data_IF_914068419884
#
_entry.id   IF_914068419884
#
_cell.length_a   1.000
_cell.length_b   1.000
_cell.length_c   1.000
_cell.angle_alpha   90.00
_cell.angle_beta   90.00
_cell.angle_gamma   90.00
#
_symmetry.space_group_name_H-M   'P 1'
#
loop_
_entity.id
_entity.type
_entity.pdbx_description
1 polymer ?
#
# COMPACT_ATOMS: atom_id res chain seq x y z
N UNK A 1 -0.30 40.89 19.67
CA UNK A 1 0.40 39.86 19.90
C UNK A 1 -0.13 38.63 19.97
N UNK A 2 -0.03 38.28 18.87
CA UNK A 2 -0.58 36.90 18.38
C UNK A 2 0.09 35.88 19.32
N UNK A 3 -0.45 34.48 19.94
CA UNK A 3 -0.10 33.61 20.27
C UNK A 3 0.49 32.33 18.81
N UNK A 4 1.41 32.09 18.86
CA UNK A 4 1.94 30.99 17.48
C UNK A 4 1.42 29.87 18.31
N UNK A 5 0.33 28.98 17.90
CA UNK A 5 -0.05 27.80 18.17
C UNK A 5 1.59 26.87 17.24
N UNK A 6 2.12 26.45 18.02
CA UNK A 6 2.81 25.58 16.97
C UNK A 6 2.65 23.87 18.34
N UNK A 7 1.73 23.68 17.13
CA UNK A 7 1.52 21.93 18.06
C UNK A 7 2.43 21.12 17.37
N UNK A 8 3.08 20.00 18.71
CA UNK A 8 4.39 19.01 18.45
C UNK A 8 4.29 18.40 17.12
N UNK A 9 5.37 18.47 16.27
CA UNK A 9 5.89 17.82 15.35
C UNK A 9 6.06 15.68 16.16
N UNK A 10 4.99 15.36 16.38
CA UNK A 10 5.52 14.40 16.87
C UNK A 10 6.73 13.63 16.29
N UNK A 11 7.86 13.14 16.50
CA UNK A 11 9.19 12.59 15.98
C UNK A 11 8.42 11.11 15.28
N UNK A 12 7.73 10.72 15.02
CA UNK A 12 7.55 9.46 13.67
C UNK A 12 8.47 8.46 13.87
N UNK A 13 9.83 9.26 13.83
CA UNK A 13 10.72 8.00 14.02
C UNK A 13 10.99 7.45 14.89
N UNK A 14 10.68 7.66 16.37
CA UNK A 14 10.68 6.73 17.66
C UNK A 14 9.39 6.07 17.68
N UNK A 15 8.43 6.17 17.25
CA UNK A 15 7.46 5.30 16.80
C UNK A 15 7.36 3.82 16.00
N UNK A 16 8.51 3.92 15.51
CA UNK A 16 9.14 2.68 15.05
C UNK A 16 9.86 1.76 15.62
N UNK A 17 9.70 2.10 16.81
CA UNK A 17 10.34 0.82 17.89
C UNK A 17 9.35 -0.23 17.90
N UNK A 18 8.54 -0.17 17.37
CA UNK A 18 7.56 -1.34 17.14
C UNK A 18 7.80 -2.48 16.06
N UNK A 19 8.73 -2.04 14.88
CA UNK A 19 9.12 -2.69 14.12
C UNK A 19 9.76 -3.91 13.65
N UNK A 20 10.21 -4.35 15.28
CA UNK A 20 10.86 -5.98 15.59
C UNK A 20 9.42 -6.78 15.93
N UNK A 21 8.80 -7.41 14.74
CA UNK A 21 7.82 -8.10 14.74
C UNK A 21 6.64 -7.79 14.07
N UNK A 22 6.29 -6.93 13.33
CA UNK A 22 5.37 -6.79 12.15
C UNK A 22 5.70 -7.98 10.93
N UNK A 23 4.42 -8.61 10.98
CA UNK A 23 4.64 -9.41 9.70
C UNK A 23 5.11 -8.17 8.19
N UNK A 24 5.04 -7.34 8.60
CA UNK A 24 4.80 -6.15 7.09
C UNK A 24 6.43 -6.42 6.80
N UNK A 25 7.22 -6.68 7.23
CA UNK A 25 8.75 -7.10 6.91
C UNK A 25 9.31 -8.65 6.30
N UNK A 26 8.36 -9.73 6.96
CA UNK A 26 8.63 -11.03 6.41
C UNK A 26 7.95 -10.97 5.01
N UNK A 27 8.94 -11.56 3.91
CA UNK A 27 9.07 -11.58 2.56
C UNK A 27 8.13 -13.20 2.48
N UNK A 28 7.70 -13.79 3.17
CA UNK A 28 7.24 -15.13 3.16
C UNK A 28 5.50 -14.89 4.08
N UNK A 29 5.40 -13.94 4.69
CA UNK A 29 4.11 -13.46 5.54
C UNK A 29 3.64 -12.70 4.29
N UNK A 30 2.00 -13.08 4.02
CA UNK A 30 0.75 -11.75 2.85
C UNK A 30 -0.72 -11.99 3.68
N UNK A 31 -1.16 -11.42 2.92
CA UNK A 31 -2.74 -11.45 3.37
C UNK A 31 -3.06 -12.30 1.50
N UNK A 32 -4.15 -13.06 1.57
CA UNK A 32 -5.20 -13.10 0.88
C UNK A 32 -5.68 -12.23 0.14
N UNK A 33 -6.09 -12.43 -0.85
CA UNK A 33 -6.83 -11.52 -2.08
C UNK A 33 -8.24 -10.65 -0.71
N UNK A 34 -9.61 -11.32 -0.13
CA UNK A 34 -10.39 -10.99 0.16
C UNK A 34 -10.03 -9.82 1.79
N UNK A 35 -9.35 -10.93 2.64
CA UNK A 35 -8.13 -9.66 3.63
C UNK A 35 -7.62 -8.62 2.84
N UNK A 36 -6.69 -8.78 2.03
CA UNK A 36 -6.20 -7.40 1.29
C UNK A 36 -7.36 -6.41 0.69
N UNK A 37 -8.51 -7.01 -0.06
CA UNK A 37 -9.11 -5.98 -0.95
C UNK A 37 -10.10 -5.33 0.29
N UNK A 38 -10.06 -5.85 1.58
CA UNK A 38 -10.93 -5.71 2.34
C UNK A 38 -10.36 -4.40 2.70
N UNK A 39 -8.50 -4.11 3.27
CA UNK A 39 -8.18 -3.57 4.19
C UNK A 39 -7.91 -2.51 3.35
N UNK A 40 -7.87 -2.91 1.84
CA UNK A 40 -7.40 -1.49 0.98
C UNK A 40 -8.81 -0.72 0.76
N UNK A 41 -10.09 -1.33 1.18
CA UNK A 41 -11.18 -0.47 1.28
C UNK A 41 -11.70 -0.90 -0.48
N UNK A 42 -11.44 -1.98 -1.28
CA UNK A 42 -11.44 -2.51 -2.91
C UNK A 42 -12.34 -3.37 -2.96
N UNK A 43 -13.03 -3.63 -3.95
CA UNK A 43 -13.75 -4.72 -4.21
C UNK A 43 -12.99 -5.96 -4.84
N UNK A 44 -13.26 -6.82 -4.36
CA UNK A 44 -12.22 -8.09 -4.99
C UNK A 44 -12.15 -7.99 -6.49
N UNK A 45 -13.22 -7.58 -7.25
CA UNK A 45 -13.23 -7.50 -8.79
C UNK A 45 -12.31 -6.29 -8.58
N UNK A 46 -11.79 -5.56 -8.62
CA UNK A 46 -10.94 -4.42 -8.56
C UNK A 46 -9.73 -4.92 -8.25
N UNK A 47 -9.90 -5.86 -6.82
CA UNK A 47 -8.06 -6.37 -6.59
C UNK A 47 -7.75 -7.04 -8.16
N UNK A 48 -8.52 -7.83 -8.52
CA UNK A 48 -8.60 -8.79 -9.81
C UNK A 48 -7.81 -8.49 -10.77
N UNK A 49 -8.77 -7.15 -11.30
CA UNK A 49 -8.59 -6.22 -12.28
C UNK A 49 -7.43 -5.83 -12.54
N UNK A 50 -6.44 -5.13 -11.23
CA UNK A 50 -5.29 -4.51 -11.05
C UNK A 50 -4.08 -5.81 -11.13
N UNK A 51 -4.67 -6.87 -11.00
CA UNK A 51 -3.36 -7.74 -10.09
C UNK A 51 -3.43 -8.45 -12.15
N UNK A 52 -4.61 -8.54 -13.05
CA UNK A 52 -4.49 -9.13 -13.63
C UNK A 52 -3.79 -8.05 -15.12
N UNK A 53 -3.94 -6.87 -15.04
CA UNK A 53 -3.45 -5.54 -15.92
C UNK A 53 -2.45 -5.29 -15.36
N UNK A 54 -1.33 -5.61 -14.33
CA UNK A 54 -0.18 -5.29 -13.82
C UNK A 54 0.01 -4.03 -13.09
N UNK A 55 -1.05 -3.48 -12.87
CA UNK A 55 -0.97 -2.75 -12.07
C UNK A 55 -0.72 -2.26 -10.33
N UNK A 56 -1.50 -3.35 -9.70
CA UNK A 56 -0.44 -3.76 -9.04
C UNK A 56 -1.00 -4.99 -8.73
N UNK A 57 0.59 -6.16 -8.13
CA UNK A 57 0.73 -7.65 -8.25
C UNK A 57 1.23 -7.99 -6.97
N UNK A 58 0.57 -9.12 -6.33
CA UNK A 58 0.94 -9.83 -4.92
C UNK A 58 2.67 -10.06 -5.45
N UNK A 59 3.35 -9.57 -4.08
CA UNK A 59 4.83 -9.17 -3.92
C UNK A 59 4.97 -10.58 -3.53
N UNK A 60 4.38 -11.58 -2.28
CA UNK A 60 4.40 -12.44 -1.52
C UNK A 60 4.28 -13.94 -2.77
N UNK A 61 3.11 -13.95 -3.36
CA UNK A 61 3.35 -15.11 -3.92
C UNK A 61 1.73 -14.51 -5.02
N UNK A 62 2.35 -14.92 -6.03
CA UNK A 62 1.60 -14.63 -7.50
C UNK A 62 0.34 -15.59 -7.61
N UNK A 63 -0.50 -16.12 -8.28
CA UNK A 63 -1.24 -16.84 -9.22
C UNK A 63 -0.29 -17.83 -9.72
N UNK A 64 0.11 -19.07 -9.58
CA UNK A 64 0.11 -19.88 -10.81
C UNK A 64 -0.92 -21.08 -11.44
N UNK A 65 -1.32 -20.86 -11.82
CA UNK A 65 -2.99 -21.85 -12.09
C UNK A 65 -4.36 -21.99 -11.19
N UNK A 66 -5.21 -23.00 -12.02
CA UNK A 66 -6.32 -22.43 -10.92
C UNK A 66 -5.80 -23.51 -9.90
N UNK A 67 -6.32 -22.43 -9.01
CA UNK A 67 -6.66 -23.07 -7.27
C UNK A 67 -5.40 -22.35 -6.31
N UNK A 68 -3.95 -21.77 -6.83
CA UNK A 68 -3.45 -20.97 -6.45
C UNK A 68 -4.12 -20.15 -5.53
N UNK A 69 -3.18 -19.43 -4.51
CA UNK A 69 -3.94 -18.53 -3.69
C UNK A 69 -3.06 -17.42 -3.79
N UNK A 70 -3.11 -15.90 -4.22
CA UNK A 70 -2.17 -15.04 -3.83
C UNK A 70 -2.14 -14.41 -2.80
N UNK A 71 -0.97 -14.02 -2.22
CA UNK A 71 -0.51 -13.28 -1.06
C UNK A 71 0.05 -12.02 -1.34
N UNK A 72 -0.87 -11.03 -0.50
CA UNK A 72 0.09 -9.78 -1.09
C UNK A 72 0.55 -9.14 0.40
N UNK A 73 1.95 -8.63 0.26
CA UNK A 73 2.29 -8.30 1.59
C UNK A 73 1.99 -7.32 1.56
N UNK A 74 2.31 -6.45 3.00
CA UNK A 74 1.85 -5.35 3.72
C UNK A 74 1.44 -4.55 2.80
N UNK A 75 2.87 -4.02 2.19
CA UNK A 75 3.25 -3.03 0.59
C UNK A 75 2.35 -3.04 -0.31
N UNK A 76 1.94 -3.95 -0.40
CA UNK A 76 1.04 -4.75 -1.53
C UNK A 76 -0.33 -3.48 -0.83
N UNK A 77 -0.60 -3.96 0.01
CA UNK A 77 -2.01 -3.60 0.17
C UNK A 77 -1.99 -1.40 0.55
N UNK A 78 -1.22 -1.53 0.91
CA UNK A 78 -0.83 0.23 1.10
C UNK A 78 -0.66 0.84 -0.20
N UNK A 79 -0.08 0.27 -1.31
CA UNK A 79 0.16 0.47 -2.84
C UNK A 79 -1.91 0.97 -3.24
N UNK A 80 -2.29 -0.48 -3.03
CA UNK A 80 -3.79 -0.70 -3.34
C UNK A 80 -4.86 0.23 -2.83
N UNK A 81 -4.29 0.23 -1.81
CA UNK A 81 -5.43 1.90 -0.72
C UNK A 81 -4.99 3.09 -1.23
N UNK A 82 -3.64 3.35 -2.36
CA UNK A 82 -3.27 4.81 -2.37
C UNK A 82 -3.79 4.64 -3.93
N UNK A 83 -3.83 4.00 -4.74
CA UNK A 83 -4.32 3.60 -5.94
C UNK A 83 -5.49 4.20 -6.03
N UNK A 84 -6.29 3.06 -5.27
CA UNK A 84 -7.92 3.83 -4.91
C UNK A 84 -7.61 5.33 -4.29
N UNK A 85 -7.65 5.93 -3.91
CA UNK A 85 -7.63 7.11 -3.55
C UNK A 85 -7.15 8.24 -4.43
N UNK A 86 -6.63 7.76 -5.57
CA UNK A 86 -5.91 9.08 -6.76
C UNK A 86 -6.76 8.71 -7.71
N UNK A 87 -7.49 7.20 -7.71
CA UNK A 87 -8.31 7.37 -8.76
C UNK A 87 -10.03 7.73 -8.71
N UNK A 88 -9.91 7.90 -7.17
CA UNK A 88 -11.01 8.17 -6.24
C UNK A 88 -11.54 9.96 -6.27
N UNK A 89 -10.09 10.37 -6.70
CA UNK A 89 -9.72 11.86 -6.94
C UNK A 89 -9.74 12.30 -8.40
N UNK A 90 -10.15 11.26 -9.47
CA UNK A 90 -9.60 11.67 -10.41
C UNK A 90 -8.46 11.48 -11.15
N UNK A 91 -7.47 11.54 -10.77
CA UNK A 91 -6.40 10.79 -11.56
C UNK A 91 -6.10 9.82 -12.46
N UNK A 92 -5.78 9.92 -13.52
CA UNK A 92 -5.58 8.68 -14.83
C UNK A 92 -4.92 7.72 -14.65
N UNK A 93 -5.34 7.00 -15.03
CA UNK A 93 -4.27 5.39 -14.64
C UNK A 93 -2.97 5.16 -14.96
N UNK A 94 -2.48 5.93 -16.36
CA UNK A 94 -1.04 6.46 -16.27
C UNK A 94 -0.27 7.18 -15.52
N UNK A 95 -1.00 8.34 -14.90
CA UNK A 95 -0.18 9.05 -13.93
C UNK A 95 -0.30 8.11 -12.79
N UNK A 96 -0.82 7.39 -12.22
CA UNK A 96 -1.12 6.13 -10.89
C UNK A 96 -0.01 5.27 -11.36
N UNK A 97 0.12 4.67 -12.30
CA UNK A 97 1.24 3.83 -12.45
C UNK A 97 3.20 4.47 -12.64
N UNK A 98 2.52 5.80 -12.88
CA UNK A 98 4.38 6.28 -12.90
C UNK A 98 4.14 6.71 -11.26
N UNK A 99 3.64 7.15 -10.33
CA UNK A 99 3.25 7.36 -8.91
C UNK A 99 4.06 6.31 -8.41
N UNK A 100 3.25 4.87 -7.97
CA UNK A 100 3.03 3.40 -8.43
C UNK A 100 4.69 2.86 -8.22
N UNK A 101 5.01 3.26 -9.16
CA UNK A 101 6.35 2.89 -9.63
C UNK A 101 7.70 3.66 -8.74
N UNK A 102 7.25 4.86 -8.56
CA UNK A 102 8.64 5.47 -7.81
C UNK A 102 8.45 5.42 -6.26
N UNK A 103 7.12 4.97 -5.67
CA UNK A 103 6.53 4.05 -4.38
C UNK A 103 7.07 2.84 -4.15
N UNK A 104 7.04 2.21 -4.95
CA UNK A 104 7.90 1.10 -5.28
C UNK A 104 9.49 1.12 -5.24
N UNK A 105 9.71 2.55 -5.68
CA UNK A 105 11.54 2.13 -5.71
C UNK A 105 11.97 2.86 -4.31
N UNK A 106 10.96 3.69 -3.42
CA UNK A 106 10.98 4.37 -2.27
C UNK A 106 11.17 3.49 -0.92
N UNK A 107 11.96 3.34 -0.09
CA UNK A 107 11.89 2.62 1.19
C UNK A 107 10.95 2.58 2.21
N UNK A 108 10.93 1.54 3.16
CA UNK A 108 9.32 1.56 3.72
C UNK A 108 9.86 2.85 4.76
N UNK A 109 10.76 3.28 5.25
CA UNK A 109 11.29 3.89 6.00
C UNK A 109 10.79 5.89 6.03
N UNK A 110 11.12 5.44 4.76
CA UNK A 110 10.39 7.05 4.08
C UNK A 110 9.40 6.90 3.64
N UNK A 111 8.65 6.09 3.50
CA UNK A 111 6.93 6.28 3.01
C UNK A 111 6.10 7.35 4.09
N UNK A 112 6.63 6.98 5.67
CA UNK A 112 5.94 7.54 6.65
C UNK A 112 5.85 9.18 6.43
N UNK A 113 6.95 9.75 5.88
CA UNK A 113 7.44 10.92 5.64
C UNK A 113 6.57 11.83 4.02
N UNK A 114 6.41 10.74 2.76
CA UNK A 114 6.31 10.73 1.78
C UNK A 114 4.67 11.67 1.94
N UNK A 115 4.00 12.56 1.36
CA UNK A 115 3.22 12.87 0.70
C UNK A 115 2.58 13.29 -0.48
N UNK A 116 1.98 12.10 -1.45
CA UNK A 116 1.38 12.23 -2.90
C UNK A 116 0.87 13.61 -3.17
N UNK A 117 1.11 14.66 -3.94
CA UNK A 117 0.77 15.57 -4.45
C UNK A 117 -0.08 15.46 -5.83
N UNK A 118 -0.92 15.47 -6.41
CA UNK A 118 -1.75 15.77 -7.57
C UNK A 118 -2.32 16.86 -8.43
N UNK A 119 -2.11 17.74 -9.19
CA UNK A 119 -2.97 18.22 -9.98
C UNK A 119 -4.24 17.63 -10.64
N UNK A 120 -4.16 16.07 -10.33
CA UNK A 120 -5.09 15.35 -12.09
C UNK A 120 -4.09 15.17 -13.09
N UNK A 121 -3.03 16.24 -13.65
CA UNK A 121 -2.45 16.32 -14.81
C UNK A 121 -1.12 14.97 -14.37
N UNK A 122 -0.62 15.23 -12.85
CA UNK A 122 0.83 14.83 -12.64
C UNK A 122 0.63 14.63 -11.26
N UNK A 123 1.18 13.52 -10.94
CA UNK A 123 1.62 12.95 -8.87
C UNK A 123 3.01 13.36 -9.14
N UNK A 124 3.62 13.62 -7.65
CA UNK A 124 4.46 14.21 -7.24
C UNK A 124 4.32 13.26 -5.96
N UNK A 125 5.78 12.93 -5.70
CA UNK A 125 6.36 12.29 -3.96
C UNK A 125 6.78 14.17 -3.77
N UNK A 126 6.06 14.51 -2.49
CA UNK A 126 7.10 15.06 -1.81
C UNK A 126 7.50 14.46 -0.08
N UNK A 127 8.45 14.95 0.27
CA UNK A 127 9.05 14.31 1.40
C UNK A 127 9.37 15.19 2.56
N UNK A 128 9.17 17.00 1.66
CA UNK A 128 9.66 18.30 2.50
C UNK A 128 8.59 18.82 2.39
N UNK A 129 7.72 19.80 3.54
CA UNK A 129 6.90 20.67 3.27
C UNK A 129 7.14 21.74 2.26
N UNK A 130 8.32 22.26 2.39
CA UNK A 130 8.75 23.60 1.00
C UNK A 130 8.30 22.87 -0.39
N UNK A 131 8.53 21.81 -0.43
CA UNK A 131 8.23 20.60 -1.93
C UNK A 131 6.90 20.84 -2.34
N UNK A 132 5.94 20.62 -1.23
CA UNK A 132 4.36 20.82 -0.83
C UNK A 132 4.01 22.41 -1.17
N UNK A 133 4.58 23.35 -1.10
CA UNK A 133 4.71 24.76 -0.74
C UNK A 133 4.78 25.28 -2.24
N UNK A 134 5.64 24.89 -3.15
CA UNK A 134 6.17 25.26 -4.33
C UNK A 134 5.18 24.66 -5.62
N UNK A 135 4.48 23.21 -4.96
CA UNK A 135 3.74 22.99 -6.02
C UNK A 135 2.60 23.93 -6.27
N UNK A 136 2.13 24.17 -4.59
CA UNK A 136 0.84 25.24 -4.33
C UNK A 136 0.95 26.62 -5.12
N UNK A 137 2.19 26.88 -5.00
CA UNK A 137 2.21 28.21 -4.85
C UNK A 137 2.10 28.61 -6.91
N UNK A 138 1.97 27.77 -7.61
CA UNK A 138 1.50 27.75 -8.98
C UNK A 138 0.55 28.06 -9.34
N UNK A 139 -0.33 28.53 -8.51
CA UNK A 139 -2.00 28.69 -8.75
C UNK A 139 -3.15 27.61 -9.41
N UNK A 140 -2.19 26.42 -8.69
CA UNK A 140 -3.06 25.27 -9.19
C UNK A 140 -3.91 24.20 -8.28
N UNK A 141 -4.67 24.03 -8.10
CA UNK A 141 -5.76 23.31 -7.26
C UNK A 141 -4.46 21.90 -7.22
N UNK A 142 -4.74 21.54 -6.21
CA UNK A 142 -3.54 19.98 -5.68
C UNK A 142 -4.20 19.84 -4.64
N UNK A 143 -4.54 18.69 -4.68
CA UNK A 143 -4.82 16.87 -3.54
C UNK A 143 -3.50 16.66 -3.40
N UNK A 144 -3.31 16.30 -1.62
CA UNK A 144 -2.21 15.77 -1.06
C UNK A 144 -3.08 14.70 -0.34
N UNK A 145 -2.46 13.52 -0.28
CA UNK A 145 -2.21 12.17 0.49
C UNK A 145 -1.10 11.99 1.03
N UNK A 146 -0.99 12.32 2.52
CA UNK A 146 -0.12 11.80 3.41
C UNK A 146 -0.40 10.24 3.41
N UNK A 147 1.21 9.70 3.08
CA UNK A 147 1.39 8.06 2.92
C UNK A 147 1.31 7.76 4.23
N UNK A 148 1.68 8.18 5.27
CA UNK A 148 2.49 8.02 6.49
C UNK A 148 0.49 7.94 7.47
N UNK A 149 0.02 8.74 7.24
CA UNK A 149 -1.29 8.48 7.50
C UNK A 149 -2.48 7.17 6.40
N UNK A 150 -2.28 6.89 5.75
CA UNK A 150 -3.15 6.19 4.86
C UNK A 150 -1.62 4.34 5.43
N UNK A 151 -0.95 4.44 5.81
CA UNK A 151 0.47 3.39 6.15
C UNK A 151 -0.42 2.99 7.86
N UNK A 152 -0.73 4.12 8.67
CA UNK A 152 -1.26 3.94 10.07
C UNK A 152 -2.79 3.35 9.99
N UNK A 153 -3.61 3.68 8.78
CA UNK A 153 -4.64 3.15 8.56
C UNK A 153 -4.81 2.03 7.94
N UNK A 154 -3.60 1.17 7.25
CA UNK A 154 -3.17 -0.29 6.38
C UNK A 154 -3.36 -0.92 8.29
N UNK A 155 -2.12 -0.61 8.52
CA UNK A 155 -1.78 -1.73 9.87
C UNK A 155 -2.81 -1.45 10.67
N UNK A 156 -3.73 -0.64 10.84
CA UNK A 156 -4.52 -0.85 12.23
C UNK A 156 -6.12 -1.94 12.20
N UNK A 157 -6.21 -1.98 10.35
CA UNK A 157 -6.87 -2.68 9.53
C UNK A 157 -6.44 -4.17 9.86
N UNK A 158 -4.96 -3.80 9.54
CA UNK A 158 -4.36 -5.23 9.46
C UNK A 158 -4.17 -6.14 10.82
N UNK A 159 -4.08 -5.57 11.88
CA UNK A 159 -4.26 -6.08 13.33
C UNK A 159 -5.10 -6.77 13.71
N UNK A 160 -6.33 -6.86 13.09
CA UNK A 160 -7.29 -7.81 13.38
C UNK A 160 -7.55 -9.00 12.11
N UNK A 161 -6.37 -9.08 11.00
CA UNK A 161 -6.55 -10.08 10.25
C UNK A 161 -5.33 -10.70 10.46
N UNK A 162 -5.47 -12.46 10.41
CA UNK A 162 -4.61 -13.77 10.48
C UNK A 162 -4.01 -13.20 9.31
N UNK A 163 -2.18 -13.08 8.62
CA UNK A 163 -1.24 -13.30 7.63
C UNK A 163 -1.11 -14.66 7.52
N UNK A 164 -1.00 -15.36 6.21
CA UNK A 164 -0.47 -16.21 5.81
C UNK A 164 0.88 -16.60 5.24
N UNK A 165 1.25 -17.68 5.63
CA UNK A 165 2.83 -17.64 5.58
C UNK A 165 2.54 -18.68 3.88
N UNK A 166 3.43 -18.80 3.05
CA UNK A 166 4.11 -18.98 2.07
C UNK A 166 4.30 -21.07 2.24
N UNK A 167 4.64 -21.15 3.22
CA UNK A 167 4.64 -22.54 3.56
C UNK A 167 3.55 -23.54 4.12
N UNK A 168 2.52 -22.54 5.12
CA UNK A 168 1.60 -23.68 4.83
C UNK A 168 0.80 -23.31 3.53
N UNK A 169 0.83 -23.05 2.69
CA UNK A 169 -0.12 -23.18 1.56
C UNK A 169 0.34 -24.00 1.24
N UNK A 170 2.19 -23.79 0.69
CA UNK A 170 2.46 -25.42 -0.28
C UNK A 170 2.57 -26.68 0.13
N UNK A 171 2.36 -26.43 1.84
CA UNK A 171 1.79 -27.89 2.28
C UNK A 171 0.05 -28.38 2.05
N UNK A 172 -0.46 -27.08 2.31
CA UNK A 172 -1.79 -27.27 1.98
C UNK A 172 -1.80 -28.07 0.37
N UNK A 173 -1.06 -27.46 -0.19
CA UNK A 173 -1.40 -27.57 -1.60
C UNK A 173 -1.00 -28.87 -2.03
N UNK A 174 0.29 -29.28 -1.64
CA UNK A 174 0.97 -30.78 -1.71
C UNK A 174 -0.17 -31.78 -1.20
N UNK A 175 -0.77 -31.72 -0.58
CA UNK A 175 -1.77 -32.55 0.33
C UNK A 175 -2.99 -32.80 -0.29
N UNK A 176 -3.34 -31.36 -1.30
CA UNK A 176 -4.83 -31.43 -2.12
C UNK A 176 -4.38 -32.40 -3.33
N UNK A 177 -2.99 -32.45 -3.91
CA UNK A 177 -2.54 -32.95 -5.07
C UNK A 177 -2.26 -34.59 -4.82
N UNK A 178 -2.04 -34.86 -3.93
CA UNK A 178 -1.49 -36.14 -3.40
C UNK A 178 -3.33 -36.80 -3.14
N UNK A 179 -3.89 -35.98 -2.81
CA UNK A 179 -5.42 -36.32 -2.18
C UNK A 179 -6.30 -36.99 -3.91
N UNK A 180 -5.78 -36.47 -4.91
CA UNK A 180 -6.40 -36.05 -6.22
C UNK A 180 -5.78 -37.34 -7.22
N UNK A 181 -4.76 -37.66 -6.99
CA UNK A 181 -3.55 -39.08 -7.30
C UNK A 181 -4.49 -40.19 -6.80
N UNK A 182 -5.30 -40.18 -6.02
CA UNK A 182 -5.97 -41.56 -5.48
C UNK A 182 -6.70 -41.83 -5.69
#
# INVERSE_FOLDING_TARGET
MSENDTQPQADYTQDMLFTEGLPALDPKLGYRGIPAASAAGISYRQLDYWDRTGLVQPTVRHASGSGSQRLYAFRDILVLKLVKRLLDTGVSLQQIRLAVDQLRAAGFGDLAKITLMSDGARVYLCTTQDEVIDLVGRGQGVFGIAVGRVLREVEATLVNMTPSSLEDIDELAARRSAKRAV
#
